data_IF_162297878856
#
_entry.id   IF_162297878856
#
_cell.length_a   1.000
_cell.length_b   1.000
_cell.length_c   1.000
_cell.angle_alpha   90.00
_cell.angle_beta   90.00
_cell.angle_gamma   90.00
#
_symmetry.space_group_name_H-M   'P 1'
#
loop_
_entity.id
_entity.type
_entity.pdbx_description
1 polymer ?
#
# COMPACT_ATOMS: atom_id res chain seq x y z
N UNK A 1 7.42 4.56 35.39
CA UNK A 1 8.01 3.91 33.92
C UNK A 1 8.71 3.37 34.51
N UNK A 2 8.86 2.03 33.72
CA UNK A 2 10.01 0.83 34.09
C UNK A 2 11.53 1.35 33.31
N UNK A 3 12.24 1.52 34.28
CA UNK A 3 14.01 2.00 34.13
C UNK A 3 14.50 1.12 32.70
N UNK A 4 13.72 0.11 32.39
CA UNK A 4 14.46 -0.78 30.83
C UNK A 4 14.00 0.06 29.95
N UNK A 5 12.18 -0.06 29.87
CA UNK A 5 11.35 0.46 28.73
C UNK A 5 12.29 1.95 28.49
N UNK A 6 12.15 2.87 29.34
CA UNK A 6 12.81 3.94 29.31
C UNK A 6 13.96 4.18 28.36
N UNK A 7 14.64 3.13 29.09
CA UNK A 7 16.66 2.91 28.47
C UNK A 7 16.37 2.18 26.74
N UNK A 8 15.71 1.23 26.45
CA UNK A 8 15.09 0.88 25.23
C UNK A 8 14.56 1.96 24.31
N UNK A 9 13.47 2.68 24.66
CA UNK A 9 13.02 3.78 23.88
C UNK A 9 14.14 5.34 23.83
N UNK A 10 15.24 5.51 24.66
CA UNK A 10 16.10 6.24 24.45
C UNK A 10 17.35 5.22 23.13
N UNK A 11 17.35 3.98 23.53
CA UNK A 11 17.93 3.66 22.36
C UNK A 11 17.72 3.42 20.99
N UNK A 12 16.15 3.28 20.75
CA UNK A 12 15.31 2.97 19.16
C UNK A 12 15.71 4.57 19.14
N UNK A 13 16.19 5.87 19.77
CA UNK A 13 15.79 7.26 19.11
C UNK A 13 16.93 7.59 18.73
N UNK A 14 18.26 6.81 19.21
CA UNK A 14 19.42 6.96 18.86
C UNK A 14 19.81 6.17 17.42
N UNK A 15 19.10 4.72 17.55
CA UNK A 15 19.73 3.95 16.83
C UNK A 15 19.16 4.54 15.37
N UNK A 16 20.35 3.88 14.24
CA UNK A 16 20.40 4.33 12.86
C UNK A 16 20.29 3.18 12.07
N UNK A 17 20.46 2.07 12.44
CA UNK A 17 20.51 0.78 12.03
C UNK A 17 19.20 0.50 11.72
N UNK A 18 17.97 0.38 10.82
CA UNK A 18 16.65 0.13 10.82
C UNK A 18 16.30 -1.30 11.15
N UNK A 19 17.18 -2.33 10.99
CA UNK A 19 16.44 -3.66 11.05
C UNK A 19 16.92 -3.83 12.95
N UNK A 20 18.06 -2.94 13.30
CA UNK A 20 18.18 -3.14 14.77
C UNK A 20 17.21 -2.61 15.73
N UNK A 21 16.42 -1.30 14.62
CA UNK A 21 15.64 -0.68 15.59
C UNK A 21 14.24 -2.05 15.21
N UNK A 22 13.80 -2.10 14.30
CA UNK A 22 12.78 -3.33 14.36
C UNK A 22 12.87 -4.09 15.72
N UNK A 23 14.19 -4.88 15.97
CA UNK A 23 14.41 -5.91 16.81
C UNK A 23 13.91 -4.91 18.00
N UNK A 24 14.31 -3.91 18.50
CA UNK A 24 14.11 -2.88 19.58
C UNK A 24 12.54 -2.84 19.96
N UNK A 25 11.58 -2.15 18.94
CA UNK A 25 10.33 -2.46 18.90
C UNK A 25 9.38 -3.48 19.25
N UNK A 26 9.87 -4.26 18.38
CA UNK A 26 9.43 -5.73 18.83
C UNK A 26 9.43 -6.16 19.90
N UNK A 27 11.05 -5.94 20.82
CA UNK A 27 11.08 -6.13 22.15
C UNK A 27 9.97 -5.47 23.01
N UNK A 28 9.81 -4.08 22.76
CA UNK A 28 8.65 -3.52 23.18
C UNK A 28 7.07 -3.82 23.40
N UNK A 29 6.63 -4.11 21.88
CA UNK A 29 5.58 -4.71 21.66
C UNK A 29 5.58 -5.96 22.18
N UNK A 30 6.15 -7.04 22.01
CA UNK A 30 6.10 -8.43 22.39
C UNK A 30 6.35 -9.05 23.25
N UNK A 31 7.90 -8.61 23.81
CA UNK A 31 8.30 -9.12 25.02
C UNK A 31 7.45 -8.25 26.40
N UNK A 32 7.75 -6.94 26.24
CA UNK A 32 6.76 -5.65 27.06
C UNK A 32 5.15 -5.45 27.28
N UNK A 33 4.66 -6.30 26.07
CA UNK A 33 3.63 -6.01 25.41
C UNK A 33 2.71 -5.12 25.48
N UNK A 34 3.84 -3.74 25.12
CA UNK A 34 3.37 -2.30 25.21
C UNK A 34 2.43 -2.26 23.59
N UNK A 35 1.18 -1.58 23.75
CA UNK A 35 0.19 -1.18 22.19
C UNK A 35 1.56 -0.25 21.74
N UNK A 36 0.96 -1.07 20.35
CA UNK A 36 2.23 0.11 18.91
C UNK A 36 1.65 1.69 19.48
N UNK A 37 0.40 2.23 19.66
CA UNK A 37 0.43 3.55 20.15
C UNK A 37 0.88 3.95 20.52
N UNK A 38 1.69 3.47 22.11
CA UNK A 38 2.09 4.00 22.96
C UNK A 38 3.55 3.96 22.78
N UNK A 39 3.94 2.67 22.05
CA UNK A 39 5.71 2.74 21.53
C UNK A 39 5.38 4.01 20.51
N UNK A 40 5.05 4.09 19.48
CA UNK A 40 5.06 5.06 18.89
C UNK A 40 4.94 6.93 19.43
N UNK A 41 4.36 6.61 20.16
CA UNK A 41 4.18 8.46 21.07
C UNK A 41 6.07 8.11 22.16
N UNK A 42 5.96 7.21 22.43
CA UNK A 42 7.21 6.78 23.51
C UNK A 42 8.22 7.30 22.61
N UNK A 43 8.52 6.83 21.43
CA UNK A 43 9.44 7.13 20.25
C UNK A 43 9.75 8.49 19.14
N UNK A 44 7.91 8.98 19.31
CA UNK A 44 8.30 10.38 18.42
C UNK A 44 7.98 9.83 17.29
N UNK A 45 7.08 8.78 16.65
CA UNK A 45 7.35 8.28 15.30
C UNK A 45 5.60 8.41 14.93
N UNK A 46 5.21 8.43 13.83
CA UNK A 46 3.82 7.72 13.03
C UNK A 46 3.95 6.49 13.13
N UNK A 47 2.40 6.00 13.91
CA UNK A 47 2.11 4.57 14.30
C UNK A 47 2.05 3.59 13.07
N UNK A 48 1.72 4.32 11.91
CA UNK A 48 2.56 3.17 10.56
C UNK A 48 3.59 3.08 10.17
N UNK A 49 4.23 3.97 10.62
CA UNK A 49 5.79 3.65 10.30
C UNK A 49 6.37 3.16 10.92
N UNK A 50 5.97 3.02 12.25
CA UNK A 50 6.31 2.06 13.08
C UNK A 50 5.58 0.41 13.03
N UNK A 51 4.51 0.27 12.35
CA UNK A 51 3.80 -0.85 11.99
C UNK A 51 5.33 -1.16 10.88
N UNK A 52 5.39 -0.42 9.94
CA UNK A 52 7.02 -0.94 8.95
C UNK A 52 7.89 -1.14 9.44
N UNK A 53 8.16 -0.80 10.36
CA UNK A 53 9.71 -1.09 10.85
C UNK A 53 9.90 -2.45 11.63
N UNK A 54 8.66 -2.51 12.32
CA UNK A 54 8.04 -3.72 12.84
C UNK A 54 7.63 -4.76 11.83
N UNK A 55 7.53 -5.14 10.90
CA UNK A 55 7.54 -6.10 9.99
C UNK A 55 8.79 -6.51 9.25
N UNK A 56 9.42 -5.60 9.42
CA UNK A 56 11.07 -6.27 8.74
C UNK A 56 11.66 -7.40 9.74
N UNK A 57 11.06 -7.54 11.10
CA UNK A 57 11.20 -9.19 11.84
C UNK A 57 10.93 -10.14 11.20
N UNK A 58 9.78 -10.28 10.25
CA UNK A 58 9.54 -11.13 9.25
C UNK A 58 10.66 -11.70 8.07
N UNK A 59 11.52 -10.61 8.60
CA UNK A 59 12.57 -11.14 7.31
C UNK A 59 13.76 -12.01 7.63
N UNK A 60 14.07 -13.08 6.96
CA UNK A 60 15.36 -13.74 7.35
C UNK A 60 16.17 -13.24 7.09
N UNK A 61 17.84 -14.09 7.56
CA UNK A 61 18.87 -13.35 7.64
C UNK A 61 19.63 -13.49 6.12
N UNK A 62 19.06 -14.24 5.16
CA UNK A 62 19.37 -14.21 3.72
C UNK A 62 18.80 -12.77 3.19
N UNK A 63 18.09 -11.61 3.26
CA UNK A 63 17.50 -10.68 2.76
C UNK A 63 18.22 -9.76 3.31
N UNK A 64 18.36 -9.74 4.71
CA UNK A 64 18.82 -8.48 5.74
C UNK A 64 20.09 -8.55 5.29
N UNK A 65 21.23 -9.66 4.90
CA UNK A 65 22.39 -9.64 4.67
C UNK A 65 22.32 -9.13 2.93
N UNK A 66 21.40 -9.37 1.64
CA UNK A 66 21.19 -8.65 0.52
C UNK A 66 20.96 -7.26 0.64
N UNK A 67 20.44 -6.59 1.98
CA UNK A 67 20.32 -5.24 2.38
C UNK A 67 21.57 -4.67 2.85
N UNK A 68 22.47 -5.02 3.54
CA UNK A 68 23.98 -4.93 3.81
C UNK A 68 25.21 -4.98 3.47
N UNK A 69 24.59 -5.89 1.68
CA UNK A 69 25.36 -5.85 0.97
C UNK A 69 25.20 -5.04 -0.02
N UNK A 70 23.99 -3.69 -0.28
CA UNK A 70 23.40 -2.80 -0.59
C UNK A 70 22.95 -3.31 -2.11
N UNK A 71 22.48 -4.92 -2.22
CA UNK A 71 22.12 -5.59 -3.65
C UNK A 71 20.32 -5.08 -3.21
N UNK A 72 19.86 -4.67 -2.36
CA UNK A 72 18.48 -4.03 -2.26
C UNK A 72 17.90 -2.86 -1.32
N UNK A 73 17.74 -1.86 -1.69
CA UNK A 73 17.12 -0.60 -0.53
C UNK A 73 16.28 -1.02 0.65
N UNK A 74 16.23 -0.19 1.49
CA UNK A 74 15.00 0.05 2.61
C UNK A 74 13.94 -0.31 2.03
N UNK A 75 13.64 0.39 0.89
CA UNK A 75 12.17 0.43 -0.14
C UNK A 75 11.88 -0.89 -0.27
N UNK A 76 12.86 -1.98 -0.79
CA UNK A 76 12.87 -2.77 -0.82
C UNK A 76 11.90 -3.89 -0.02
N UNK A 77 12.40 -3.29 1.18
CA UNK A 77 12.23 -4.42 2.74
C UNK A 77 11.05 -4.09 2.87
N UNK A 78 10.66 -2.34 2.89
CA UNK A 78 9.25 -2.60 3.46
C UNK A 78 8.36 -2.95 2.58
N UNK A 79 8.39 -3.14 1.51
CA UNK A 79 7.75 -3.33 0.20
C UNK A 79 7.53 -5.31 0.75
N UNK A 80 8.41 -5.68 0.68
CA UNK A 80 8.25 -7.28 0.42
C UNK A 80 8.09 -7.75 1.68
N UNK A 81 8.39 -6.86 2.85
CA UNK A 81 7.92 -7.19 4.27
C UNK A 81 6.39 -7.21 4.62
N UNK A 82 5.39 -6.85 3.53
CA UNK A 82 3.87 -6.63 3.01
C UNK A 82 3.42 -8.13 2.79
N UNK A 83 4.26 -9.07 2.72
CA UNK A 83 3.77 -10.63 2.13
C UNK A 83 3.42 -11.31 3.38
N UNK A 84 2.63 -11.99 3.45
CA UNK A 84 2.23 -13.41 4.61
C UNK A 84 3.36 -13.98 5.34
N UNK A 85 3.43 -14.75 4.46
CA UNK A 85 4.18 -16.22 4.55
C UNK A 85 5.98 -16.14 4.39
N UNK A 86 6.94 -16.46 4.80
CA UNK A 86 7.97 -17.00 4.55
C UNK A 86 8.69 -17.17 3.25
N UNK A 87 7.93 -18.18 2.74
CA UNK A 87 8.03 -18.32 1.37
C UNK A 87 7.55 -17.34 0.43
N UNK A 88 6.64 -16.37 0.17
CA UNK A 88 6.31 -15.28 -0.51
C UNK A 88 7.28 -14.56 -0.39
N UNK A 89 7.50 -14.36 0.73
CA UNK A 89 8.61 -13.11 1.15
C UNK A 89 10.32 -13.53 0.11
N UNK A 90 10.57 -14.94 -0.09
CA UNK A 90 11.60 -15.42 -0.13
C UNK A 90 11.74 -15.62 -1.94
N UNK A 91 10.72 -15.57 -2.66
CA UNK A 91 10.28 -16.38 -3.60
C UNK A 91 10.57 -14.50 -4.36
N UNK A 92 9.98 -13.58 -3.97
CA UNK A 92 9.92 -12.16 -3.78
C UNK A 92 10.71 -11.37 -4.00
N UNK A 93 11.54 -11.71 -2.68
CA UNK A 93 13.39 -11.45 -2.82
C UNK A 93 14.17 -11.72 -4.08
N UNK A 94 13.98 -13.47 -4.40
CA UNK A 94 15.09 -13.94 -5.35
C UNK A 94 14.47 -13.28 -6.47
N UNK A 95 13.20 -12.81 -6.90
CA UNK A 95 12.87 -12.37 -8.00
C UNK A 95 13.29 -10.83 -8.33
N UNK A 96 13.74 -10.03 -6.71
CA UNK A 96 13.78 -8.85 -7.09
C UNK A 96 15.36 -8.66 -7.18
N UNK A 97 16.41 -9.55 -6.74
CA UNK A 97 17.35 -9.83 -7.28
C UNK A 97 17.43 -10.36 -8.64
N UNK A 98 17.57 -11.20 -8.53
CA UNK A 98 17.22 -11.69 -10.33
C UNK A 98 17.09 -10.89 -11.27
N UNK A 99 16.10 -10.31 -11.45
CA UNK A 99 15.54 -9.64 -12.46
C UNK A 99 15.85 -7.92 -12.12
N UNK A 100 16.93 -7.73 -11.19
CA UNK A 100 17.08 -6.23 -10.65
C UNK A 100 16.03 -5.53 -10.66
N UNK A 101 14.97 -5.44 -10.11
CA UNK A 101 13.57 -4.95 -10.28
C UNK A 101 13.64 -3.72 -9.52
N UNK A 102 13.30 -2.79 -9.59
CA UNK A 102 13.39 -1.34 -8.94
C UNK A 102 12.29 -1.09 -7.67
N UNK A 103 11.90 -0.38 -7.47
CA UNK A 103 11.33 0.10 -5.82
C UNK A 103 9.79 0.06 -6.82
N UNK A 104 9.89 0.24 -8.25
CA UNK A 104 8.15 0.55 -8.15
C UNK A 104 7.72 -0.87 -8.70
N UNK A 105 8.19 -1.88 -9.70
CA UNK A 105 8.31 -2.98 -10.28
C UNK A 105 8.27 -4.14 -9.16
N UNK A 106 8.89 -3.54 -7.96
CA UNK A 106 9.07 -4.54 -6.57
C UNK A 106 7.60 -4.50 -6.03
N UNK A 107 6.79 -3.02 -6.16
CA UNK A 107 5.46 -2.61 -4.88
C UNK A 107 4.68 -3.60 -6.14
N UNK A 108 4.87 -3.93 -7.60
CA UNK A 108 3.62 -4.43 -8.87
C UNK A 108 3.50 -5.52 -8.26
N UNK A 109 4.94 -6.51 -8.32
CA UNK A 109 5.11 -7.76 -7.89
C UNK A 109 4.35 -8.19 -6.77
N UNK A 110 4.73 -7.46 -5.50
CA UNK A 110 3.97 -7.49 -4.28
C UNK A 110 2.94 -7.33 -4.06
N UNK A 111 2.34 -6.55 -4.96
CA UNK A 111 0.88 -6.56 -5.34
C UNK A 111 -0.09 -7.58 -6.12
N UNK A 112 0.78 -7.72 -6.98
CA UNK A 112 0.24 -9.60 -8.35
C UNK A 112 0.50 -10.91 -6.81
N UNK A 113 1.08 -11.07 -6.35
CA UNK A 113 1.00 -11.77 -4.89
C UNK A 113 -0.17 -11.75 -3.93
N UNK A 114 0.17 -10.66 -3.52
CA UNK A 114 -1.13 -10.37 -2.27
C UNK A 114 -2.53 -10.05 -3.03
N UNK A 115 -2.60 -10.04 -4.63
CA UNK A 115 -4.16 -10.53 -4.66
C UNK A 115 -4.43 -11.10 -5.81
N UNK A 116 -3.33 -12.30 -5.83
CA UNK A 116 -3.67 -13.07 -6.58
C UNK A 116 -3.77 -12.92 -7.77
N UNK A 117 -3.38 -11.45 -8.63
CA UNK A 117 -3.81 -11.28 -9.90
C UNK A 117 -2.50 -10.38 -10.80
N UNK A 118 -2.35 -10.69 -12.25
CA UNK A 118 -1.13 -10.92 -12.84
C UNK A 118 -1.84 -9.35 -13.81
N UNK A 119 -1.05 -8.33 -13.34
CA UNK A 119 -0.97 -6.86 -13.29
C UNK A 119 -0.63 -6.56 -15.34
N UNK A 120 -1.70 -7.51 -16.00
CA UNK A 120 -1.71 -7.10 -17.21
C UNK A 120 -2.25 -6.17 -17.68
N UNK A 121 -2.32 -5.63 -18.71
CA UNK A 121 -3.21 -4.90 -19.38
C UNK A 121 -3.11 -3.47 -19.53
N UNK A 122 -3.26 -2.48 -20.10
CA UNK A 122 -3.50 -1.08 -20.33
C UNK A 122 -4.50 -0.43 -19.65
N UNK A 123 -4.11 0.69 -19.57
CA UNK A 123 -4.90 1.64 -18.64
C UNK A 123 -5.99 2.34 -19.83
N UNK A 124 -6.47 3.22 -19.31
CA UNK A 124 -7.82 3.13 -20.12
C UNK A 124 -7.25 5.36 -20.75
N UNK A 125 -6.87 4.95 -22.12
CA UNK A 125 -6.18 6.32 -22.61
C UNK A 125 -7.04 7.85 -21.52
N UNK A 126 -6.22 8.71 -21.48
CA UNK A 126 -6.54 10.09 -21.17
C UNK A 126 -7.82 10.73 -21.76
N UNK A 127 -7.60 10.82 -23.08
CA UNK A 127 -8.27 11.48 -24.12
C UNK A 127 -9.91 10.64 -23.89
N UNK A 128 -9.99 9.02 -23.78
CA UNK A 128 -11.50 8.52 -23.49
C UNK A 128 -12.25 8.77 -22.77
N UNK A 129 -11.37 8.86 -21.13
CA UNK A 129 -11.44 9.57 -20.18
C UNK A 129 -12.19 10.94 -20.52
N UNK A 130 -11.36 11.93 -20.95
CA UNK A 130 -12.23 13.36 -21.08
C UNK A 130 -12.66 13.23 -22.02
N UNK A 131 -13.01 12.41 -22.88
CA UNK A 131 -14.56 12.49 -24.29
C UNK A 131 -15.52 12.12 -22.48
N UNK A 132 -15.31 10.84 -22.08
CA UNK A 132 -16.72 10.67 -21.04
C UNK A 132 -16.96 11.67 -20.07
N UNK A 133 -16.10 12.25 -19.67
CA UNK A 133 -16.55 13.11 -18.54
C UNK A 133 -16.90 14.31 -19.43
N UNK A 134 -16.88 15.32 -20.88
CA UNK A 134 -17.31 16.04 -21.66
C UNK A 134 -19.10 15.61 -21.64
N UNK A 135 -18.92 14.23 -22.15
CA UNK A 135 -20.25 14.13 -22.49
C UNK A 135 -21.09 14.02 -21.67
N UNK A 136 -20.61 13.79 -20.03
CA UNK A 136 -21.14 13.46 -18.71
C UNK A 136 -21.75 14.80 -18.92
N UNK A 137 -20.96 15.71 -18.75
CA UNK A 137 -20.68 17.74 -18.72
C UNK A 137 -22.28 17.89 -19.51
N UNK A 138 -22.15 17.49 -20.69
CA UNK A 138 -23.11 18.12 -21.66
C UNK A 138 -24.44 17.09 -21.16
N UNK A 139 -24.55 16.65 -20.86
CA UNK A 139 -26.41 15.84 -20.22
C UNK A 139 -26.53 16.71 -18.82
N UNK A 140 -25.45 16.63 -18.16
CA UNK A 140 -25.86 17.31 -16.71
C UNK A 140 -24.61 18.20 -15.83
N UNK A 141 -24.64 19.44 -15.89
CA UNK A 141 -23.19 20.07 -15.83
C UNK A 141 -23.06 20.58 -14.10
N UNK A 142 -23.63 19.79 -13.26
CA UNK A 142 -23.39 19.19 -11.75
C UNK A 142 -22.91 18.12 -12.02
N UNK A 143 -22.47 17.08 -12.64
CA UNK A 143 -21.61 16.16 -12.86
C UNK A 143 -20.50 15.81 -13.00
N UNK A 144 -19.61 14.92 -11.60
CA UNK A 144 -18.32 14.72 -12.04
C UNK A 144 -17.68 13.71 -12.30
N UNK A 145 -16.76 13.13 -12.92
CA UNK A 145 -16.88 11.47 -13.71
C UNK A 145 -15.01 11.75 -12.83
N UNK A 146 -14.39 10.50 -11.67
CA UNK A 146 -13.03 10.39 -11.53
C UNK A 146 -12.94 8.83 -12.18
N UNK A 147 -12.08 8.62 -12.54
CA UNK A 147 -11.26 7.09 -12.68
C UNK A 147 -10.36 7.40 -12.07
N UNK A 148 -10.38 6.31 -11.75
CA UNK A 148 -8.76 5.77 -10.60
C UNK A 148 -8.48 4.49 -10.94
N UNK A 149 -7.72 4.41 -12.01
CA UNK A 149 -7.09 2.42 -12.37
C UNK A 149 -5.57 2.55 -12.08
N UNK A 150 -5.39 1.50 -11.41
CA UNK A 150 -4.59 0.69 -10.56
C UNK A 150 -4.03 -0.66 -11.50
N UNK A 151 -3.16 -1.29 -11.53
CA UNK A 151 -2.52 -2.16 -12.23
C UNK A 151 -3.22 -3.85 -11.28
N UNK A 152 -4.13 -3.44 -10.31
CA UNK A 152 -4.91 -4.14 -9.91
C UNK A 152 -6.72 -4.00 -9.32
N UNK A 153 -6.55 -2.84 -9.44
CA UNK A 153 -8.08 -2.27 -9.19
C UNK A 153 -8.32 -0.99 -9.45
N UNK A 154 -9.36 -1.12 -10.35
CA UNK A 154 -9.90 0.06 -10.99
C UNK A 154 -11.15 0.53 -10.34
N UNK A 155 -11.58 1.86 -9.73
CA UNK A 155 -12.79 2.60 -9.00
C UNK A 155 -13.06 4.18 -10.32
N UNK A 156 -14.43 3.62 -10.63
CA UNK A 156 -14.99 4.62 -11.38
C UNK A 156 -16.13 5.32 -10.38
N UNK A 157 -15.96 6.51 -10.15
CA UNK A 157 -16.80 7.63 -9.12
C UNK A 157 -17.35 8.54 -10.13
N UNK A 158 -18.71 8.28 -9.49
CA UNK A 158 -19.79 9.53 -10.35
C UNK A 158 -19.97 10.43 -9.88
N UNK A 159 -19.86 11.42 -9.54
CA UNK A 159 -20.78 12.40 -7.99
C UNK A 159 -21.50 13.30 -9.03
N UNK A 160 -22.89 13.58 -8.68
CA UNK A 160 -24.25 14.11 -9.45
C UNK A 160 -24.74 15.46 -8.38
N UNK A 161 -24.16 16.38 -8.26
CA UNK A 161 -24.53 17.57 -7.33
C UNK A 161 -26.12 17.91 -7.42
N UNK A 162 -27.44 17.79 -7.42
CA UNK A 162 -28.61 18.23 -7.48
C UNK A 162 -29.48 17.43 -6.30
N UNK A 163 -30.96 17.94 -6.55
CA UNK A 163 -31.72 17.12 -5.94
C UNK A 163 -32.17 15.97 -6.40
N UNK A 164 -32.66 15.29 -5.58
CA UNK A 164 -33.53 13.76 -6.24
C UNK A 164 -33.94 13.51 -6.93
N UNK A 165 -34.34 14.78 -7.53
CA UNK A 165 -35.79 15.06 -8.64
C UNK A 165 -34.94 15.14 -10.18
N UNK A 166 -33.18 15.60 -9.79
CA UNK A 166 -32.57 15.82 -10.92
C UNK A 166 -31.50 14.94 -11.29
N UNK A 167 -31.12 14.56 -10.41
CA UNK A 167 -30.35 13.38 -9.88
C UNK A 167 -30.44 11.68 -10.37
N UNK A 168 -31.62 11.38 -9.74
CA UNK A 168 -32.37 10.01 -10.37
C UNK A 168 -32.90 9.99 -11.73
N UNK A 169 -33.10 11.01 -12.63
CA UNK A 169 -33.33 9.97 -13.83
C UNK A 169 -32.25 9.86 -14.38
N UNK A 170 -30.78 10.34 -13.98
CA UNK A 170 -29.76 10.36 -14.51
C UNK A 170 -28.84 9.09 -14.29
N UNK A 171 -29.06 8.90 -12.91
CA UNK A 171 -28.33 7.74 -12.09
C UNK A 171 -29.22 6.42 -12.73
N UNK A 172 -30.83 6.32 -13.12
CA UNK A 172 -31.34 5.43 -13.53
C UNK A 172 -31.07 5.15 -15.10
N UNK A 173 -30.73 6.09 -15.83
CA UNK A 173 -30.57 5.68 -16.90
C UNK A 173 -28.94 5.21 -17.16
N UNK A 174 -28.20 5.27 -15.81
CA UNK A 174 -26.59 4.63 -16.26
C UNK A 174 -26.48 3.09 -15.41
N UNK A 175 -27.68 3.23 -14.56
CA UNK A 175 -27.93 1.54 -14.00
C UNK A 175 -28.84 0.96 -15.05
N UNK A 176 -29.60 1.58 -16.28
CA UNK A 176 -30.67 0.57 -16.89
C UNK A 176 -28.93 0.26 -18.12
N UNK A 177 -28.53 0.90 -18.50
CA UNK A 177 -26.84 0.98 -19.25
C UNK A 177 -26.33 0.04 -18.64
N UNK A 178 -25.64 -0.27 -17.42
CA UNK A 178 -24.80 -0.87 -17.17
C UNK A 178 -25.64 -2.46 -17.01
N UNK A 179 -26.87 -2.62 -16.62
CA UNK A 179 -27.52 -4.05 -16.81
C UNK A 179 -27.71 -4.28 -18.20
N UNK A 180 -28.03 -3.64 -19.05
CA UNK A 180 -28.00 -4.02 -20.28
C UNK A 180 -26.24 -4.72 -21.31
N UNK A 181 -25.16 -4.48 -20.44
CA UNK A 181 -23.88 -4.99 -20.56
C UNK A 181 -24.04 -6.14 -20.28
N UNK A 182 -24.67 -6.91 -19.40
CA UNK A 182 -24.66 -8.13 -19.06
C UNK A 182 -25.39 -9.17 -19.50
N UNK A 183 -26.53 -8.35 -20.45
CA UNK A 183 -27.41 -9.00 -21.13
C UNK A 183 -26.76 -9.96 -22.44
#
# INVERSE_FOLDING_TARGET
>A
MHPEIDHVVEQIKKEKNIITKAKLIRFLTVDKELRIKDVSRMIGMKESYVCHILRLNKLDDMIVDGYYSKLISISHLFIISRLRNAEEIRLAYEKVISENLTVMQTEELVREILYEMKSTGEHIPQDEIEKAKKALADIYSGAKLKLIQTRVKSKLILEIKGSLTDSTPIIRALIRKLISLTS
#
